data_IF_015150430682
#
_entry.id   IF_015150430682
#
_cell.length_a   1.000
_cell.length_b   1.000
_cell.length_c   1.000
_cell.angle_alpha   90.00
_cell.angle_beta   90.00
_cell.angle_gamma   90.00
#
_symmetry.space_group_name_H-M   'P 1'
#
loop_
_entity.id
_entity.type
_entity.pdbx_description
1 polymer ?
#
# COMPACT_ATOMS: atom_id res chain seq x y z
N UNK A 1 -12.82 -13.21 3.47
CA UNK A 1 -11.50 -13.25 3.48
C UNK A 1 -11.18 -11.36 3.70
N UNK A 2 -10.15 -11.03 4.34
CA UNK A 2 -9.87 -9.60 4.44
C UNK A 2 -9.18 -8.84 3.62
N UNK A 3 -9.55 -7.58 3.03
CA UNK A 3 -8.60 -6.56 2.67
C UNK A 3 -7.75 -5.63 2.97
N UNK A 4 -6.79 -5.37 3.01
CA UNK A 4 -5.58 -4.63 3.67
C UNK A 4 -5.64 -3.09 2.78
N UNK A 5 -5.80 -2.60 3.14
CA UNK A 5 -6.39 -0.99 2.52
C UNK A 5 -5.40 -0.21 2.96
N UNK A 6 -4.30 0.20 1.51
CA UNK A 6 -3.59 1.19 2.14
C UNK A 6 -3.64 2.42 1.27
N UNK A 7 -4.03 3.77 1.96
CA UNK A 7 -4.89 4.85 0.91
C UNK A 7 -3.53 5.62 1.30
N UNK A 8 -3.14 5.97 0.09
CA UNK A 8 -1.58 7.05 -0.09
C UNK A 8 -2.24 8.58 -0.94
N UNK A 9 -1.58 9.39 -0.52
CA UNK A 9 -1.47 10.60 -1.03
C UNK A 9 -0.37 11.23 -1.35
N UNK A 10 -0.11 10.95 -2.28
CA UNK A 10 1.74 11.50 -2.91
C UNK A 10 1.57 12.66 -3.79
N UNK A 11 2.80 13.13 -3.28
CA UNK A 11 3.14 14.65 -3.96
C UNK A 11 3.63 14.26 -5.07
N UNK A 12 2.94 15.62 -5.92
CA UNK A 12 3.10 15.53 -7.40
C UNK A 12 4.20 15.39 -8.25
N UNK A 13 5.26 15.74 -7.34
CA UNK A 13 6.34 16.43 -7.83
C UNK A 13 7.62 14.97 -7.86
N UNK A 14 7.10 14.04 -7.66
CA UNK A 14 7.99 12.60 -7.31
C UNK A 14 6.73 11.42 -7.61
N UNK A 15 5.34 11.86 -8.23
CA UNK A 15 4.47 11.07 -8.71
C UNK A 15 4.51 9.98 -9.55
N UNK A 16 5.62 10.11 -10.68
CA UNK A 16 5.47 9.54 -11.72
C UNK A 16 6.49 8.55 -11.52
N UNK A 17 7.83 8.78 -10.73
CA UNK A 17 8.75 7.64 -10.10
C UNK A 17 8.24 7.01 -9.00
N UNK A 18 7.65 7.44 -7.74
CA UNK A 18 7.01 6.86 -7.10
C UNK A 18 6.26 5.71 -7.58
N UNK A 19 5.22 6.00 -8.69
CA UNK A 19 4.23 5.22 -9.49
C UNK A 19 5.15 3.79 -9.82
N UNK A 20 6.21 4.19 -10.02
CA UNK A 20 6.92 3.09 -10.80
C UNK A 20 7.82 1.57 -9.92
N UNK A 21 8.43 2.60 -9.02
CA UNK A 21 8.97 2.27 -8.11
C UNK A 21 7.96 0.90 -7.47
N UNK A 22 6.63 1.71 -6.83
CA UNK A 22 5.72 0.97 -6.59
C UNK A 22 4.83 -0.05 -7.17
N UNK A 23 5.22 -0.21 -8.65
CA UNK A 23 4.53 -1.74 -9.13
C UNK A 23 5.48 -2.25 -9.56
N UNK A 24 6.62 -1.83 -9.41
CA UNK A 24 7.81 -3.00 -10.00
C UNK A 24 8.69 -3.23 -8.77
N UNK A 25 8.58 -2.72 -7.51
CA UNK A 25 9.29 -3.00 -6.64
C UNK A 25 8.67 -3.62 -5.06
N UNK A 26 7.98 -2.46 -4.45
CA UNK A 26 7.05 -2.12 -3.55
C UNK A 26 6.05 -3.58 -3.68
N UNK A 27 5.17 -3.27 -4.14
CA UNK A 27 4.18 -4.10 -4.57
C UNK A 27 4.13 -6.06 -4.64
N UNK A 28 5.37 -5.86 -5.86
CA UNK A 28 6.14 -7.14 -5.48
C UNK A 28 6.76 -7.78 -4.48
N UNK A 29 7.50 -7.32 -3.54
CA UNK A 29 7.64 -7.54 -2.04
C UNK A 29 6.94 -7.66 -1.33
N UNK A 30 5.89 -6.85 -1.40
CA UNK A 30 4.27 -6.88 -0.43
C UNK A 30 4.07 -8.41 -0.62
N UNK A 31 3.78 -8.15 -2.13
CA UNK A 31 3.36 -9.89 -2.55
C UNK A 31 4.26 -11.23 -2.60
N UNK A 32 5.14 -11.05 -2.37
CA UNK A 32 6.58 -11.87 -1.84
C UNK A 32 6.79 -12.48 -0.67
N UNK A 33 6.13 -12.25 0.44
CA UNK A 33 5.78 -12.31 1.54
C UNK A 33 5.43 -13.39 2.02
N UNK A 34 3.92 -13.94 0.25
CA UNK A 34 3.05 -15.20 0.65
C UNK A 34 1.81 -14.77 1.45
N UNK A 35 1.64 -13.49 2.43
CA UNK A 35 -0.08 -13.62 2.99
C UNK A 35 -0.75 -13.01 1.94
N UNK A 36 -0.70 -12.88 1.13
CA UNK A 36 -1.88 -11.94 0.35
C UNK A 36 -2.18 -12.99 -0.89
N UNK A 37 -3.36 -13.29 -1.87
CA UNK A 37 -3.65 -14.34 -2.50
C UNK A 37 -3.83 -12.93 -3.99
N UNK A 38 -4.27 -11.69 -3.53
CA UNK A 38 -4.05 -10.61 -4.42
C UNK A 38 -3.67 -9.80 -4.28
N UNK A 39 -3.72 -8.32 -5.31
CA UNK A 39 -3.62 -6.94 -4.88
C UNK A 39 -4.27 -6.33 -6.32
N UNK A 40 -4.40 -4.73 -6.06
CA UNK A 40 -5.24 -3.94 -7.02
C UNK A 40 -4.92 -2.84 -6.60
N UNK A 41 -4.14 -1.91 -7.65
CA UNK A 41 -4.19 -0.43 -7.36
C UNK A 41 -5.21 0.27 -8.15
N UNK A 42 -5.54 0.66 -7.65
CA UNK A 42 -6.41 1.93 -7.56
C UNK A 42 -6.15 3.43 -7.94
N UNK A 43 -6.59 3.85 -8.74
CA UNK A 43 -6.55 5.45 -7.83
C UNK A 43 -7.79 6.00 -8.06
N UNK A 44 -7.69 7.09 -6.73
CA UNK A 44 -9.07 7.56 -6.12
C UNK A 44 -9.08 8.77 -6.82
N UNK A 45 -10.57 8.65 -7.29
CA UNK A 45 -11.26 9.68 -8.63
C UNK A 45 -11.60 10.97 -7.53
N UNK A 46 -11.35 11.92 -7.06
CA UNK A 46 -11.43 12.71 -6.52
C UNK A 46 -10.98 13.87 -6.70
N UNK A 47 -11.62 15.28 -7.08
CA UNK A 47 -10.71 17.17 -6.91
C UNK A 47 -9.39 16.60 -5.70
N UNK A 48 -8.26 17.07 -5.97
CA UNK A 48 -7.31 17.33 -5.19
C UNK A 48 -6.48 18.39 -5.77
N UNK A 49 -6.23 19.74 -4.39
CA UNK A 49 -5.54 20.41 -4.78
C UNK A 49 -3.98 20.07 -4.76
N UNK A 50 -3.71 19.04 -4.01
CA UNK A 50 -2.40 18.71 -3.16
C UNK A 50 -2.19 16.96 -3.67
N UNK A 51 -1.27 17.05 -3.93
CA UNK A 51 -1.02 15.54 -4.43
C UNK A 51 -2.25 14.59 -5.27
N UNK A 52 -1.79 13.17 -5.30
CA UNK A 52 -2.46 12.41 -6.15
C UNK A 52 -2.84 11.12 -5.38
N UNK A 53 -4.17 10.60 -5.04
CA UNK A 53 -4.47 9.84 -3.87
C UNK A 53 -4.70 8.43 -4.98
N UNK A 54 -4.08 7.16 -4.15
CA UNK A 54 -4.30 5.71 -4.74
C UNK A 54 -4.37 5.00 -3.14
N UNK A 55 -5.38 3.59 -3.99
CA UNK A 55 -5.76 3.05 -2.51
C UNK A 55 -4.90 1.32 -3.38
N UNK A 56 -4.24 1.16 -2.53
CA UNK A 56 -3.92 -0.44 -2.22
C UNK A 56 -4.28 -0.90 -1.60
N UNK A 57 -5.05 -2.21 -2.19
CA UNK A 57 -5.64 -2.51 -1.83
C UNK A 57 -5.01 -4.44 -2.14
N UNK A 58 -4.78 -5.36 -0.83
CA UNK A 58 -4.46 -6.52 -0.60
C UNK A 58 -5.05 -7.31 0.34
N UNK A 59 -5.47 -8.73 -0.76
CA UNK A 59 -6.40 -9.58 0.18
C UNK A 59 -5.73 -10.50 0.78
N UNK A 60 -5.77 -10.92 2.07
CA UNK A 60 -5.18 -12.21 2.87
C UNK A 60 -7.05 -13.15 3.12
N UNK A 61 -6.79 -14.17 3.63
CA UNK A 61 -7.76 -15.18 3.57
C UNK A 61 -8.10 -14.92 5.35
N UNK A 62 -7.91 -14.25 5.82
CA UNK A 62 -8.08 -14.16 7.49
C UNK A 62 -7.52 -13.22 8.17
N UNK A 63 -7.90 -12.62 9.25
CA UNK A 63 -7.29 -11.97 10.27
C UNK A 63 -5.87 -12.34 10.93
N UNK A 64 -5.48 -13.72 11.49
CA UNK A 64 -4.61 -14.38 11.73
C UNK A 64 -3.35 -14.36 10.35
N UNK A 65 -3.64 -14.46 9.47
CA UNK A 65 -2.57 -14.01 8.15
C UNK A 65 -2.18 -12.82 8.28
N UNK A 66 -3.35 -11.40 8.40
CA UNK A 66 -2.84 -10.13 8.27
C UNK A 66 -1.89 -9.83 9.29
N UNK A 67 -2.45 -10.75 10.75
CA UNK A 67 -1.39 -9.74 11.85
C UNK A 67 0.01 -10.67 12.02
N UNK A 68 0.03 -11.50 11.44
CA UNK A 68 1.36 -12.36 11.49
C UNK A 68 2.34 -11.32 10.14
N UNK A 69 1.73 -10.81 9.17
CA UNK A 69 1.96 -9.96 8.32
C UNK A 69 2.91 -8.88 8.69
N UNK A 70 1.85 -8.03 9.59
CA UNK A 70 2.08 -7.01 10.55
C UNK A 70 2.67 -6.89 11.09
N UNK A 71 3.39 -8.21 11.92
CA UNK A 71 4.54 -8.84 12.86
C UNK A 71 5.79 -8.78 12.07
N UNK A 72 5.50 -9.86 11.04
CA UNK A 72 7.05 -9.93 10.05
C UNK A 72 7.47 -9.42 9.08
N UNK A 73 6.56 -8.28 8.14
CA UNK A 73 7.32 -7.88 7.22
C UNK A 73 6.15 -6.10 6.84
N UNK A 74 5.58 -6.15 7.73
CA UNK A 74 5.23 -5.13 7.59
C UNK A 74 6.08 -3.76 7.97
N UNK A 75 6.75 -3.96 9.15
CA UNK A 75 7.76 -2.36 9.76
C UNK A 75 8.72 -2.57 8.60
N UNK A 76 9.58 -3.45 7.86
CA UNK A 76 10.42 -2.97 7.11
C UNK A 76 10.12 -2.63 5.35
N UNK A 77 9.12 -2.98 5.22
CA UNK A 77 8.48 -3.08 3.67
C UNK A 77 7.86 -1.57 3.84
N UNK A 78 6.86 -0.98 4.83
CA UNK A 78 6.92 0.41 5.57
C UNK A 78 7.73 1.14 5.58
N UNK A 79 8.87 0.60 6.11
CA UNK A 79 10.15 1.56 6.53
C UNK A 79 11.01 1.64 4.58
N UNK A 80 11.27 1.11 4.08
CA UNK A 80 11.55 1.02 3.04
C UNK A 80 11.11 2.12 2.15
N UNK A 81 9.90 2.38 1.74
CA UNK A 81 8.83 3.57 1.75
C UNK A 81 9.04 5.08 1.84
N UNK A 82 8.93 4.85 3.61
CA UNK A 82 9.19 6.19 4.49
C UNK A 82 10.85 6.22 4.30
N UNK A 83 11.82 5.67 3.91
CA UNK A 83 12.81 5.79 3.55
C UNK A 83 13.51 6.90 2.27
N UNK A 84 12.75 5.98 1.42
CA UNK A 84 12.78 6.62 0.41
C UNK A 84 12.14 7.90 0.23
N UNK A 85 10.83 8.26 0.50
CA UNK A 85 9.90 9.04 -0.01
C UNK A 85 9.30 9.75 1.38
N UNK A 86 10.53 10.06 2.38
CA UNK A 86 9.89 11.18 3.23
C UNK A 86 9.54 12.49 3.29
N UNK A 87 8.62 12.89 3.69
CA UNK A 87 8.13 14.02 3.46
C UNK A 87 7.09 14.14 2.14
N UNK A 88 7.43 13.12 1.38
CA UNK A 88 6.34 13.19 0.03
C UNK A 88 5.30 12.65 0.19
N UNK A 89 4.33 11.99 1.24
CA UNK A 89 3.30 11.12 0.95
C UNK A 89 2.98 11.31 2.62
N UNK A 90 1.70 10.87 2.19
CA UNK A 90 0.51 10.33 3.49
C UNK A 90 -0.05 9.33 3.20
N UNK A 91 -0.22 8.44 4.33
CA UNK A 91 -1.38 7.30 4.60
C UNK A 91 -1.86 6.75 5.27
N UNK A 92 -2.81 6.40 5.53
CA UNK A 92 -3.65 5.63 6.30
C UNK A 92 -4.00 4.58 5.89
N UNK A 93 -4.37 3.34 6.85
CA UNK A 93 -4.91 1.96 6.39
C UNK A 93 -6.41 1.81 7.42
N UNK A 94 -7.49 0.71 6.15
CA UNK A 94 -8.28 0.49 6.60
C UNK A 94 -8.44 -0.91 6.47
N UNK A 95 -9.21 -1.65 7.08
CA UNK A 95 -9.09 -2.98 7.35
C UNK A 95 -10.63 -2.96 7.11
N UNK A 96 -11.18 -4.06 5.33
CA UNK A 96 -12.34 -4.81 4.70
C UNK A 96 -12.55 -6.12 5.19
N UNK A 97 -13.54 -6.37 5.68
CA UNK A 97 -13.89 -7.98 5.29
C UNK A 97 -14.89 -8.04 4.23
N UNK A 98 -14.64 -8.91 3.56
CA UNK A 98 -15.44 -9.20 2.37
C UNK A 98 -16.57 -9.96 2.79
N UNK A 99 -18.06 -9.85 2.65
CA UNK A 99 -18.64 -10.13 2.85
C UNK A 99 -19.66 -11.54 1.53
#
# INVERSE_FOLDING_TARGET
MIIYNVTVNIDKDVHDEWLHWMKTKHIPDVMATGFFIENKLCKVLVEEEQGITYSFQYTCKNMEDLKEYQRLHAPRLQKDVADKYADKFVAFRTLLEVI
#
